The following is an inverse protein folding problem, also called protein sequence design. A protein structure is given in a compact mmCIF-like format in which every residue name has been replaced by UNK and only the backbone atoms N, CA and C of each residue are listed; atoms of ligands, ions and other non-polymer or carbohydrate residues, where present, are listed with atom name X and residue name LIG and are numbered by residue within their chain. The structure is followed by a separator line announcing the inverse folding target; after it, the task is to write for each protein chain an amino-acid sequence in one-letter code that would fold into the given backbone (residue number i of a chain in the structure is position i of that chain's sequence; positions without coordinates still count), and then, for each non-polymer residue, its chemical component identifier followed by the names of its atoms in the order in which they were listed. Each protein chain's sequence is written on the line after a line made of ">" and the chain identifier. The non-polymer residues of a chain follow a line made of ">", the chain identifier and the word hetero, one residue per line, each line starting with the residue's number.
data_IF_913378980702
#
_entry.id   IF_913378980702
#
_cell.length_a   1.000
_cell.length_b   1.000
_cell.length_c   1.000
_cell.angle_alpha   90.00
_cell.angle_beta   90.00
_cell.angle_gamma   90.00
#
_symmetry.space_group_name_H-M   'P 1'
#
loop_
_entity.id
_entity.type
_entity.pdbx_description
1 polymer ?
#
# COMPACT_ATOMS: atom_id res chain seq x y z
N UNK A 1 -50.04 -38.94 11.51
CA UNK A 1 -49.12 -38.67 11.31
C UNK A 1 -48.10 -39.27 11.85
N UNK A 2 -47.48 -40.39 11.40
CA UNK A 2 -46.70 -41.11 12.00
C UNK A 2 -45.35 -40.67 12.77
N UNK A 3 -44.63 -40.61 13.45
CA UNK A 3 -43.54 -40.75 14.03
C UNK A 3 -42.67 -40.41 12.92
N UNK A 4 -42.57 -41.33 11.79
CA UNK A 4 -41.61 -40.82 10.62
C UNK A 4 -41.67 -39.54 9.97
N UNK A 5 -42.88 -39.27 9.60
CA UNK A 5 -43.02 -37.80 9.39
C UNK A 5 -42.59 -36.69 10.09
N UNK A 6 -42.71 -36.69 11.34
CA UNK A 6 -42.15 -35.46 12.53
C UNK A 6 -40.79 -35.46 12.49
N UNK A 7 -40.06 -37.12 12.43
CA UNK A 7 -38.80 -36.79 12.37
C UNK A 7 -37.95 -36.19 10.75
N UNK A 8 -38.48 -36.40 9.98
CA UNK A 8 -38.06 -36.05 8.35
C UNK A 8 -38.41 -34.62 8.18
N UNK A 9 -39.55 -33.89 8.85
CA UNK A 9 -39.33 -32.46 9.03
C UNK A 9 -38.82 -31.92 9.75
N UNK A 10 -38.23 -32.87 10.79
CA UNK A 10 -36.99 -32.00 11.85
C UNK A 10 -35.41 -32.28 11.35
N UNK A 11 -35.59 -32.98 10.36
CA UNK A 11 -33.91 -33.50 9.73
C UNK A 11 -34.43 -31.85 8.83
N UNK A 12 -35.28 -32.07 7.95
CA UNK A 12 -34.99 -31.01 6.51
C UNK A 12 -34.95 -29.87 7.57
N UNK A 13 -35.16 -29.31 8.43
CA UNK A 13 -35.04 -27.84 8.88
C UNK A 13 -33.66 -27.35 9.96
N UNK A 14 -33.62 -28.64 10.42
CA UNK A 14 -32.26 -28.52 11.35
C UNK A 14 -30.68 -28.85 10.74
N UNK A 15 -31.09 -29.82 9.40
CA UNK A 15 -29.67 -29.87 8.76
C UNK A 15 -28.90 -28.73 8.04
N UNK A 16 -30.15 -28.14 7.28
CA UNK A 16 -28.80 -26.66 6.75
C UNK A 16 -28.70 -25.98 7.52
N UNK A 17 -28.93 -25.22 8.99
CA UNK A 17 -28.91 -24.61 10.11
C UNK A 17 -27.58 -25.36 10.09
N UNK A 18 -27.09 -26.28 10.81
CA UNK A 18 -25.96 -26.67 11.32
C UNK A 18 -24.86 -26.92 10.13
N UNK A 19 -25.23 -27.35 9.04
CA UNK A 19 -24.46 -27.08 7.49
C UNK A 19 -23.72 -25.57 7.98
N UNK A 20 -24.98 -24.47 7.28
CA UNK A 20 -24.16 -23.49 7.62
C UNK A 20 -23.33 -23.50 8.53
N UNK A 21 -24.19 -23.24 9.79
CA UNK A 21 -22.89 -22.92 11.21
C UNK A 21 -21.49 -23.58 10.92
N UNK A 22 -21.50 -24.85 10.29
CA UNK A 22 -20.17 -25.46 10.68
C UNK A 22 -19.59 -24.60 9.67
N UNK A 23 -19.65 -24.26 8.72
CA UNK A 23 -19.26 -23.48 7.48
C UNK A 23 -18.75 -22.15 7.59
N UNK A 24 -19.03 -21.49 8.62
CA UNK A 24 -19.20 -19.95 9.12
C UNK A 24 -18.25 -20.36 10.20
N UNK A 25 -18.11 -21.64 10.74
CA UNK A 25 -17.28 -21.38 12.05
C UNK A 25 -15.88 -22.42 11.77
N UNK A 26 -15.85 -22.79 10.37
CA UNK A 26 -14.68 -23.37 10.31
C UNK A 26 -13.96 -22.00 9.15
N UNK A 27 -14.32 -21.56 8.75
CA UNK A 27 -13.85 -19.96 7.53
C UNK A 27 -13.41 -18.67 8.48
N UNK A 28 -13.35 -18.75 9.77
CA UNK A 28 -13.18 -17.98 10.87
C UNK A 28 -11.45 -17.60 11.11
N UNK A 29 -11.06 -18.68 11.42
CA UNK A 29 -9.21 -18.06 11.45
C UNK A 29 -8.20 -17.57 10.64
N UNK A 30 -8.41 -17.42 9.38
CA UNK A 30 -8.05 -16.89 8.34
C UNK A 30 -7.39 -15.32 7.85
N UNK A 31 -8.33 -14.41 8.59
CA UNK A 31 -7.98 -13.30 7.85
C UNK A 31 -7.69 -12.09 9.20
N UNK A 32 -7.08 -12.45 10.75
CA UNK A 32 -7.02 -11.76 11.71
C UNK A 32 -5.66 -10.99 11.66
N UNK A 33 -4.24 -12.30 10.83
CA UNK A 33 -2.96 -11.96 10.73
C UNK A 33 -1.72 -11.39 10.17
N UNK A 34 -3.11 -10.14 8.96
CA UNK A 34 -2.63 -9.59 8.00
C UNK A 34 -2.07 -8.08 8.60
N UNK A 35 -2.60 -7.48 9.82
CA UNK A 35 -2.19 -6.36 9.87
C UNK A 35 -1.62 -5.98 11.03
N UNK A 36 -1.13 -7.04 11.86
CA UNK A 36 -0.19 -6.84 13.06
C UNK A 36 1.34 -6.68 12.63
N UNK A 37 1.49 -5.16 11.75
CA UNK A 37 2.76 -4.44 11.28
C UNK A 37 2.94 -4.42 13.00
N UNK A 38 3.97 -5.10 13.77
CA UNK A 38 4.70 -4.44 14.82
C UNK A 38 5.40 -3.09 14.36
N UNK A 39 5.55 -2.45 14.98
CA UNK A 39 6.26 -0.83 15.11
C UNK A 39 8.42 -1.50 14.92
N UNK A 40 8.68 -0.88 13.52
CA UNK A 40 9.69 -0.99 13.84
C UNK A 40 10.47 -0.11 13.93
N UNK A 41 10.84 -0.18 14.88
CA UNK A 41 11.86 1.07 15.62
C UNK A 41 13.51 0.66 15.17
N UNK A 42 13.67 1.74 13.82
CA UNK A 42 14.36 2.22 12.97
C UNK A 42 15.53 2.62 14.16
N UNK A 43 16.25 1.79 14.87
CA UNK A 43 17.82 2.30 15.19
C UNK A 43 18.83 1.02 15.43
N UNK A 44 19.38 0.75 14.26
CA UNK A 44 20.28 -0.30 13.63
C UNK A 44 21.36 -0.05 13.08
N UNK A 45 22.49 0.44 13.79
CA UNK A 45 23.68 0.43 12.98
C UNK A 45 23.85 -0.48 11.94
N UNK A 46 25.14 0.06 10.52
CA UNK A 46 24.61 -0.20 9.70
C UNK A 46 25.96 -1.40 9.60
N UNK A 47 25.74 -3.08 9.73
CA UNK A 47 26.66 -3.71 9.74
C UNK A 47 26.50 -5.22 10.66
N UNK A 48 25.65 -4.76 11.92
CA UNK A 48 24.89 -6.01 12.39
C UNK A 48 23.81 -6.24 12.75
N UNK A 49 23.12 -7.63 11.84
CA UNK A 49 21.78 -8.03 11.46
C UNK A 49 21.06 -7.85 10.31
N UNK A 50 21.90 -7.17 9.55
CA UNK A 50 21.63 -6.81 8.28
C UNK A 50 21.09 -8.31 7.10
N UNK A 51 21.07 -9.55 7.66
CA UNK A 51 21.08 -10.54 6.78
C UNK A 51 19.64 -11.09 7.36
N UNK A 52 19.49 -11.41 8.34
CA UNK A 52 17.84 -11.14 8.52
C UNK A 52 16.60 -10.37 7.76
N UNK A 53 17.15 -9.16 7.90
CA UNK A 53 16.78 -8.08 7.62
C UNK A 53 16.38 -8.17 5.85
N UNK A 54 17.47 -8.87 5.21
CA UNK A 54 17.81 -9.13 4.01
C UNK A 54 16.85 -9.86 2.85
N UNK A 55 16.71 -11.00 3.88
CA UNK A 55 16.01 -12.11 3.87
C UNK A 55 14.62 -11.97 4.05
N UNK A 56 14.07 -11.11 5.29
CA UNK A 56 12.74 -10.74 5.60
C UNK A 56 12.02 -9.64 3.97
N UNK A 57 13.56 -8.56 3.62
CA UNK A 57 12.86 -7.88 2.40
C UNK A 57 12.67 -8.78 1.32
N UNK A 58 13.40 -9.86 0.84
CA UNK A 58 13.13 -10.71 -0.02
C UNK A 58 11.94 -11.59 -0.11
N UNK A 59 11.58 -12.33 1.12
CA UNK A 59 10.17 -12.77 1.41
C UNK A 59 9.14 -11.80 1.11
N UNK A 60 9.31 -10.63 1.42
CA UNK A 60 8.06 -9.70 1.04
C UNK A 60 8.01 -8.74 -0.42
N UNK A 61 9.23 -9.16 -1.25
CA UNK A 61 9.33 -9.12 -2.68
C UNK A 61 9.07 -10.26 -3.21
N UNK A 62 9.21 -11.27 -2.83
CA UNK A 62 8.42 -12.38 -4.07
C UNK A 62 7.06 -12.62 -3.23
N UNK A 63 6.85 -11.91 -2.23
CA UNK A 63 4.82 -11.73 -2.17
C UNK A 63 4.38 -10.65 -2.95
N UNK A 64 5.07 -9.61 -2.61
CA UNK A 64 4.61 -8.59 -3.71
C UNK A 64 4.68 -8.85 -5.17
N UNK A 65 5.78 -9.30 -5.71
CA UNK A 65 5.68 -10.24 -6.98
C UNK A 65 4.66 -11.46 -7.33
N UNK A 66 4.14 -11.97 -6.40
CA UNK A 66 3.14 -12.67 -6.58
C UNK A 66 1.87 -11.64 -6.67
N UNK A 67 1.45 -10.72 -6.27
CA UNK A 67 0.68 -10.04 -6.03
C UNK A 67 -0.13 -9.88 -8.14
N UNK A 68 -0.52 -10.48 -8.31
CA UNK A 68 -1.18 -10.67 -9.89
C UNK A 68 -2.07 -8.96 -9.82
N UNK A 69 -1.73 -8.47 -11.00
CA UNK A 69 -2.78 -7.23 -11.11
C UNK A 69 -4.22 -8.15 -11.28
N UNK A 70 -5.79 -8.28 -11.32
CA UNK A 70 -6.44 -8.50 -11.37
C UNK A 70 -7.07 -8.14 -12.65
N UNK A 71 -7.16 -8.31 -14.04
CA UNK A 71 -7.49 -7.91 -15.28
C UNK A 71 -9.05 -7.85 -15.35
N UNK A 72 -9.72 -9.06 -14.69
CA UNK A 72 -11.00 -8.75 -14.11
C UNK A 72 -12.12 -7.45 -14.02
N UNK A 73 -11.20 -6.95 -13.03
CA UNK A 73 -11.73 -5.78 -12.20
C UNK A 73 -11.93 -4.67 -13.55
N UNK A 74 -11.61 -4.55 -14.63
CA UNK A 74 -11.80 -3.69 -16.01
C UNK A 74 -13.19 -3.95 -16.32
N UNK A 75 -13.20 -5.43 -16.37
CA UNK A 75 -14.36 -5.62 -16.67
C UNK A 75 -16.26 -5.73 -15.93
N UNK A 76 -15.80 -5.37 -14.67
CA UNK A 76 -16.60 -5.56 -13.60
C UNK A 76 -17.51 -3.70 -14.03
N UNK A 77 -19.07 -4.41 -13.91
CA UNK A 77 -20.09 -2.95 -14.27
C UNK A 77 -20.06 -2.05 -13.23
N UNK A 78 -19.37 -2.32 -12.14
CA UNK A 78 -19.08 -1.14 -11.07
C UNK A 78 -18.08 -0.51 -11.24
N UNK A 79 -17.05 -0.79 -12.02
CA UNK A 79 -15.78 -0.03 -12.38
C UNK A 79 -16.33 0.43 -13.61
N UNK A 80 -17.02 -0.10 -14.58
CA UNK A 80 -17.40 0.44 -15.86
C UNK A 80 -18.60 1.45 -15.90
N UNK A 81 -19.13 1.44 -14.60
CA UNK A 81 -20.04 2.94 -14.34
C UNK A 81 -19.20 3.78 -13.27
N UNK A 82 -17.69 3.92 -13.27
CA UNK A 82 -17.09 5.28 -12.93
C UNK A 82 -17.17 6.43 -13.93
N UNK A 83 -17.67 7.49 -13.42
CA UNK A 83 -17.69 8.22 -14.47
C UNK A 83 -16.35 9.15 -14.36
N UNK A 84 -15.88 9.53 -15.34
CA UNK A 84 -14.54 10.33 -15.57
C UNK A 84 -14.51 12.17 -14.65
N UNK A 85 -14.13 11.82 -13.80
CA UNK A 85 -14.23 13.68 -13.44
C UNK A 85 -12.90 14.40 -13.40
N UNK A 86 -11.97 13.68 -15.06
CA UNK A 86 -10.87 15.11 -15.42
C UNK A 86 -11.63 15.99 -15.72
N UNK A 87 -11.58 17.00 -14.73
CA UNK A 87 -12.05 18.60 -15.16
C UNK A 87 -10.58 19.29 -15.81
N UNK A 88 -10.67 20.16 -16.69
CA UNK A 88 -9.92 21.24 -17.54
C UNK A 88 -9.43 21.73 -15.58
N UNK A 89 -7.81 21.32 -15.54
CA UNK A 89 -7.20 21.68 -14.47
C UNK A 89 -6.75 23.45 -14.67
N UNK A 90 -7.18 24.17 -13.89
CA UNK A 90 -6.93 25.96 -14.28
C UNK A 90 -6.05 26.13 -14.06
N UNK A 91 -5.41 26.70 -14.55
CA UNK A 91 -3.76 27.01 -14.66
C UNK A 91 -3.79 28.07 -12.95
N UNK A 92 -3.14 27.67 -12.34
CA UNK A 92 -2.62 28.26 -10.87
C UNK A 92 -1.66 28.79 -10.85
N UNK A 93 -1.62 30.09 -10.13
CA UNK A 93 -0.21 30.72 -10.33
C UNK A 93 0.79 29.86 -9.76
N UNK A 94 2.26 29.73 -9.84
CA UNK A 94 3.71 29.22 -9.18
C UNK A 94 3.00 29.24 -8.20
N UNK A 95 3.63 28.06 -6.98
CA UNK A 95 3.44 27.48 -6.02
C UNK A 95 3.71 28.33 -5.25
N UNK A 96 3.93 28.17 -4.02
CA UNK A 96 5.04 28.44 -2.94
C UNK A 96 6.19 28.50 -3.05
N UNK A 97 7.47 29.52 -3.23
CA UNK A 97 8.55 29.25 -3.35
C UNK A 97 9.07 27.72 -2.21
N UNK A 98 10.34 27.08 -3.14
CA UNK A 98 10.34 25.64 -2.63
C UNK A 98 11.13 25.59 -1.56
N UNK A 99 11.04 25.50 -0.62
CA UNK A 99 11.41 25.73 1.01
C UNK A 99 12.81 25.61 1.20
N UNK A 100 13.21 24.71 0.83
CA UNK A 100 14.88 24.79 0.59
C UNK A 100 15.54 25.48 -0.31
N UNK A 101 14.62 26.49 -0.83
CA UNK A 101 15.39 27.13 -2.08
C UNK A 101 16.90 27.95 -1.03
N UNK A 102 18.16 28.09 -1.36
CA UNK A 102 18.82 28.67 -0.80
C UNK A 102 18.36 30.09 -0.62
N UNK A 103 18.85 30.84 0.73
CA UNK A 103 18.68 32.30 0.78
C UNK A 103 19.04 33.21 -0.23
N UNK A 104 18.38 34.66 -0.64
CA UNK A 104 19.00 34.95 -1.36
C UNK A 104 20.35 35.51 -1.13
N UNK A 105 21.00 35.79 0.19
CA UNK A 105 21.90 35.82 0.46
C UNK A 105 23.17 34.72 0.20
N UNK A 106 22.74 33.29 0.59
CA UNK A 106 23.69 32.25 0.16
C UNK A 106 23.37 32.11 -1.30
N UNK A 107 22.40 32.55 -2.17
CA UNK A 107 23.01 32.80 -3.54
C UNK A 107 23.69 33.96 -3.96
N UNK A 108 23.34 35.51 -3.41
CA UNK A 108 24.52 36.02 -3.98
C UNK A 108 25.91 35.70 -3.32
N UNK A 109 26.34 34.96 -2.18
CA UNK A 109 27.54 34.65 -1.73
C UNK A 109 27.89 34.08 -2.86
N UNK A 110 27.23 32.89 -3.56
CA UNK A 110 27.29 31.72 -4.62
C UNK A 110 27.82 32.14 -5.64
N UNK A 111 26.82 33.33 -6.20
CA UNK A 111 27.73 34.48 -7.41
C UNK A 111 28.50 35.26 -7.10
N UNK A 112 29.24 35.64 -5.80
CA UNK A 112 30.66 36.07 -5.76
C UNK A 112 31.51 35.37 -5.44
N UNK A 113 31.02 33.94 -5.14
CA UNK A 113 32.23 33.11 -5.25
C UNK A 113 32.94 32.35 -6.89
N UNK A 114 31.54 32.50 -7.52
CA UNK A 114 31.74 31.97 -8.70
C UNK A 114 31.99 33.45 -9.95
N UNK A 115 32.01 34.10 -9.54
CA UNK A 115 32.66 35.76 -10.25
C UNK A 115 33.96 35.99 -10.26
N UNK A 116 34.51 35.26 -9.47
CA UNK A 116 35.90 35.64 -8.81
C UNK A 116 37.11 34.33 -9.02
N UNK A 117 36.58 33.73 -10.68
CA UNK A 117 37.16 32.71 -11.15
C UNK A 117 37.95 33.13 -12.45
N UNK A 118 38.10 34.20 -12.80
CA UNK A 118 38.75 34.90 -14.16
C UNK A 118 39.39 35.86 -14.38
N UNK A 119 40.58 35.51 -13.41
CA UNK A 119 41.81 36.34 -13.96
C UNK A 119 43.02 35.11 -14.50
N UNK A 120 42.93 35.44 -15.85
CA UNK A 120 43.80 34.62 -16.79
C UNK A 120 45.32 34.94 -16.04
N UNK A 121 46.11 33.72 -16.29
CA UNK A 121 47.50 33.61 -15.77
C UNK A 121 48.26 34.66 -16.63
N UNK A 122 48.77 35.87 -16.40
CA UNK A 122 49.51 36.58 -17.10
C UNK A 122 51.03 37.79 -16.47
N UNK A 123 52.14 36.84 -16.07
CA UNK A 123 53.36 37.42 -16.48
C UNK A 123 53.95 35.69 -15.84
#
# INVERSE_FOLDING_TARGET
>A
MGKQTLIDIVIVLIAPILLVGAFLYAGVDSVTSLLSFSSIGVLSEPGIGNEQLGMKTTEVLKELKSIKFNDSIFTDPAFLSLYDFTGTIPETAVGRPYPFSPSDEVKALREQASGNKSSPLSR
#
